data_IF_044612691815
#
_entry.id   IF_044612691815
#
_cell.length_a   1.000
_cell.length_b   1.000
_cell.length_c   1.000
_cell.angle_alpha   90.00
_cell.angle_beta   90.00
_cell.angle_gamma   90.00
#
_symmetry.space_group_name_H-M   'P 1'
#
loop_
_entity.id
_entity.type
_entity.pdbx_description
1 polymer ?
#
# COMPACT_ATOMS: atom_id res chain seq x y z
N UNK A 1 3.33 5.66 2.28
CA UNK A 1 2.92 5.90 4.07
C UNK A 1 2.81 5.10 4.74
N UNK A 2 3.44 4.64 6.20
CA UNK A 2 3.19 4.05 6.83
C UNK A 2 2.09 4.04 7.40
N UNK A 3 1.02 3.45 8.25
CA UNK A 3 -0.45 3.23 8.35
C UNK A 3 -0.96 2.68 9.41
N UNK A 4 -1.33 2.93 10.50
CA UNK A 4 -1.85 1.84 11.81
C UNK A 4 -2.76 1.25 11.53
N UNK A 5 -3.79 0.50 11.15
CA UNK A 5 -4.92 -0.10 10.49
C UNK A 5 -5.22 -0.90 11.94
N UNK A 6 -7.03 -0.89 11.79
CA UNK A 6 -7.86 -2.07 13.01
C UNK A 6 -8.82 -2.74 11.99
N UNK A 7 -8.39 -3.50 11.51
CA UNK A 7 -9.35 -4.71 10.76
C UNK A 7 -9.79 -5.57 11.89
N UNK A 8 -8.88 -6.01 12.75
CA UNK A 8 -9.58 -7.00 13.75
C UNK A 8 -8.96 -5.92 15.01
N UNK A 9 -10.42 -5.49 16.13
CA UNK A 9 -10.07 -4.11 16.85
C UNK A 9 -8.89 -5.01 18.22
N UNK A 10 -8.43 -6.37 17.89
CA UNK A 10 -7.91 -6.86 18.92
C UNK A 10 -6.34 -7.21 18.56
N UNK A 11 -5.92 -6.68 17.17
CA UNK A 11 -4.71 -6.68 16.81
C UNK A 11 -4.25 -6.02 15.83
N UNK A 12 -4.13 -3.96 16.59
CA UNK A 12 -4.04 -3.80 15.36
C UNK A 12 -2.29 -3.50 14.81
N UNK A 13 -2.29 -3.32 13.60
CA UNK A 13 -0.70 -3.68 12.78
C UNK A 13 -0.58 -2.58 11.98
N UNK A 14 0.49 -2.03 11.88
CA UNK A 14 1.10 -1.32 10.09
C UNK A 14 0.98 -2.01 8.99
N UNK A 15 0.89 -0.86 8.49
CA UNK A 15 0.87 -1.46 6.39
C UNK A 15 1.29 -0.38 6.09
N UNK A 16 1.97 -0.61 4.79
CA UNK A 16 2.23 0.28 3.88
C UNK A 16 1.34 0.51 2.46
N UNK A 17 0.80 2.01 2.73
CA UNK A 17 -0.11 2.36 1.06
C UNK A 17 0.85 2.90 0.51
N UNK A 18 0.24 2.89 -0.72
CA UNK A 18 0.24 3.83 -2.09
C UNK A 18 -0.96 4.47 -2.69
N UNK A 19 -0.99 5.61 -2.45
CA UNK A 19 -2.20 6.16 -2.74
C UNK A 19 -2.13 6.64 -4.49
N UNK A 20 -2.82 6.07 -4.60
CA UNK A 20 -3.22 6.72 -6.42
C UNK A 20 -4.51 7.03 -6.39
N UNK A 21 -4.50 7.97 -7.65
CA UNK A 21 -5.06 8.63 -8.08
C UNK A 21 -6.79 8.07 -8.52
N UNK A 22 -8.11 8.70 -8.06
CA UNK A 22 -9.34 7.89 -7.89
C UNK A 22 -9.39 7.51 -6.66
N UNK A 23 -10.38 5.76 -6.76
CA UNK A 23 -11.17 5.82 -5.45
C UNK A 23 -10.15 4.43 -4.67
N UNK A 24 -9.22 4.17 -5.27
CA UNK A 24 -8.43 2.94 -5.04
C UNK A 24 -7.09 3.39 -4.23
N UNK A 25 -6.41 2.90 -3.73
CA UNK A 25 -4.98 2.46 -2.88
C UNK A 25 -4.43 0.97 -3.21
N UNK A 26 -3.28 1.05 -2.96
CA UNK A 26 -3.10 -0.08 -2.58
C UNK A 26 -1.67 -0.11 -1.41
N UNK A 27 -2.15 -1.84 -0.77
CA UNK A 27 -2.16 -1.49 0.82
C UNK A 27 -0.91 -2.99 0.37
N UNK A 28 0.50 -3.19 1.11
CA UNK A 28 1.30 -4.01 1.03
C UNK A 28 1.59 -4.28 2.96
N UNK A 29 0.86 -5.18 3.46
CA UNK A 29 0.53 -6.14 4.55
C UNK A 29 1.30 -6.90 4.98
N UNK A 30 2.47 -7.18 5.63
CA UNK A 30 3.40 -8.12 6.66
C UNK A 30 2.49 -9.32 6.23
N UNK A 31 1.72 -9.47 7.17
CA UNK A 31 0.36 -10.97 7.56
C UNK A 31 -0.55 -11.29 5.90
N UNK A 32 -0.95 -10.33 5.27
CA UNK A 32 -1.60 -10.59 3.94
C UNK A 32 -0.65 -10.47 2.70
N UNK A 33 0.12 -9.92 2.09
CA UNK A 33 1.18 -9.29 0.87
C UNK A 33 0.31 -8.35 0.29
N UNK A 34 -0.06 -8.33 -0.92
CA UNK A 34 -0.36 -6.96 -1.90
C UNK A 34 -1.61 -6.82 -1.75
N UNK A 35 -2.35 -6.34 -1.88
CA UNK A 35 -3.70 -5.89 -2.25
C UNK A 35 -4.39 -4.51 -2.79
N UNK A 36 -5.56 -4.67 -3.37
CA UNK A 36 -6.00 -3.12 -3.28
C UNK A 36 -7.37 -3.06 -2.71
N UNK A 37 -7.69 -1.98 -2.15
CA UNK A 37 -8.61 -1.68 -0.96
C UNK A 37 -9.24 -0.24 -1.58
N UNK A 38 -10.79 -0.24 -2.14
CA UNK A 38 -11.22 0.83 -2.18
C UNK A 38 -11.00 2.08 -0.74
N UNK A 39 -10.91 3.56 -1.45
CA UNK A 39 -10.66 4.49 -0.45
C UNK A 39 -12.08 4.49 0.40
N UNK A 40 -12.75 3.98 0.42
CA UNK A 40 -13.91 3.91 1.19
C UNK A 40 -13.72 2.71 2.48
N UNK A 41 -12.95 1.48 2.03
CA UNK A 41 -13.02 0.16 2.91
C UNK A 41 -12.09 0.60 3.69
N UNK A 42 -10.86 1.60 2.87
CA UNK A 42 -9.33 1.58 3.04
C UNK A 42 -9.95 2.34 5.14
N UNK A 43 -10.78 3.64 4.62
CA UNK A 43 -10.84 4.31 5.68
C UNK A 43 -11.81 4.12 6.71
N UNK A 44 -12.64 2.92 6.50
CA UNK A 44 -12.98 1.85 7.52
C UNK A 44 -12.53 1.30 8.56
N UNK A 45 -11.25 1.14 8.40
CA UNK A 45 -10.24 0.40 8.95
C UNK A 45 -9.04 1.64 9.68
N UNK A 46 -8.73 2.47 8.60
CA UNK A 46 -7.86 3.30 9.25
C UNK A 46 -8.29 4.02 10.43
N UNK A 47 -9.39 4.45 10.37
CA UNK A 47 -10.21 5.35 11.39
C UNK A 47 -11.71 4.99 11.44
N UNK A 48 -11.14 3.90 12.25
CA UNK A 48 -12.64 3.10 12.55
C UNK A 48 -13.29 3.45 13.69
N UNK A 49 -13.00 4.48 14.49
CA UNK A 49 -13.52 5.26 15.90
C UNK A 49 -13.93 6.71 15.25
N UNK A 50 -13.31 7.30 14.07
CA UNK A 50 -13.63 8.33 13.85
C UNK A 50 -13.01 9.70 15.05
N UNK A 51 -11.82 8.94 15.01
CA UNK A 51 -11.08 9.94 15.98
C UNK A 51 -9.79 10.60 15.65
N UNK A 52 -9.78 9.87 13.88
CA UNK A 52 -7.95 9.82 13.28
C UNK A 52 -7.15 9.31 13.25
N UNK A 53 -7.13 8.51 11.83
CA UNK A 53 -6.12 7.93 12.14
C UNK A 53 -4.80 8.23 11.86
N UNK A 54 -3.74 7.64 12.32
CA UNK A 54 -2.33 7.81 12.46
C UNK A 54 -1.65 7.51 10.83
N UNK A 55 -0.78 8.20 10.86
CA UNK A 55 0.17 7.89 9.84
C UNK A 55 1.57 8.34 9.63
N UNK A 56 2.87 7.89 9.50
CA UNK A 56 3.75 8.22 9.43
C UNK A 56 4.25 8.61 8.19
N UNK A 57 4.89 9.70 7.63
CA UNK A 57 5.69 9.46 6.16
C UNK A 57 6.97 10.11 6.52
N UNK A 58 7.56 8.93 5.83
CA UNK A 58 8.97 8.65 5.58
C UNK A 58 9.81 9.61 4.68
N UNK A 59 10.24 10.60 4.95
CA UNK A 59 10.84 11.68 3.56
C UNK A 59 12.43 10.92 3.67
N UNK A 60 13.38 11.36 2.81
CA UNK A 60 14.77 10.84 3.14
C UNK A 60 15.51 12.80 3.51
N UNK A 61 16.36 12.60 4.35
CA UNK A 61 17.08 14.22 4.89
C UNK A 61 17.80 14.77 3.63
N UNK A 62 18.30 14.03 2.77
CA UNK A 62 19.29 14.37 1.62
C UNK A 62 18.63 13.30 0.34
N UNK A 63 19.35 13.50 -0.76
CA UNK A 63 18.54 13.09 -2.44
C UNK A 63 18.95 12.03 -1.86
N UNK A 64 17.94 10.75 -2.02
CA UNK A 64 18.25 9.50 -2.07
C UNK A 64 18.93 9.21 -3.68
N UNK A 65 20.03 8.09 -3.04
CA UNK A 65 21.20 7.55 -4.26
C UNK A 65 20.26 7.24 -4.60
N UNK A 66 19.46 6.56 -6.21
CA UNK A 66 18.72 6.45 -7.68
C UNK A 66 19.88 5.24 -7.35
N UNK A 67 18.89 4.06 -6.64
CA UNK A 67 19.43 2.89 -6.91
C UNK A 67 19.56 2.14 -8.25
N UNK A 68 20.14 2.46 -8.94
CA UNK A 68 19.80 1.28 -10.19
C UNK A 68 20.03 0.17 -9.83
N UNK A 69 18.89 -0.54 -9.89
CA UNK A 69 18.41 -1.84 -9.39
C UNK A 69 18.95 -2.81 -10.82
N UNK A 70 19.95 -3.89 -10.87
CA UNK A 70 20.54 -4.70 -11.35
C UNK A 70 19.84 -5.44 -11.92
N UNK A 71 18.26 -5.02 -12.61
CA UNK A 71 17.64 -5.90 -13.02
C UNK A 71 18.04 -6.35 -14.69
N UNK A 72 17.68 -7.68 -14.92
CA UNK A 72 18.03 -8.16 -16.12
C UNK A 72 17.19 -7.41 -17.13
N UNK A 73 17.43 -7.04 -17.90
CA UNK A 73 16.98 -6.52 -19.24
C UNK A 73 15.87 -7.56 -19.62
N UNK A 74 15.69 -8.92 -19.82
CA UNK A 74 14.96 -9.69 -19.88
C UNK A 74 14.30 -10.33 -18.67
N UNK A 75 13.72 -9.51 -17.92
CA UNK A 75 12.43 -10.43 -17.44
C UNK A 75 11.63 -10.27 -18.31
N UNK A 76 11.26 -11.78 -18.88
CA UNK A 76 10.18 -12.06 -19.73
C UNK A 76 8.69 -12.08 -18.55
N UNK A 77 7.82 -10.92 -18.48
CA UNK A 77 7.29 -10.42 -17.77
C UNK A 77 5.72 -10.83 -18.92
N UNK A 78 5.79 -12.08 -19.31
CA UNK A 78 3.90 -11.98 -20.01
C UNK A 78 3.25 -11.05 -19.13
N UNK A 79 3.34 -10.09 -19.56
CA UNK A 79 2.46 -9.30 -19.04
C UNK A 79 0.89 -9.80 -20.15
N UNK A 80 0.19 -10.90 -19.30
CA UNK A 80 -1.39 -11.26 -20.04
C UNK A 80 -2.43 -10.47 -19.33
N UNK A 81 -2.50 -8.59 -20.15
CA UNK A 81 -3.48 -8.20 -19.79
C UNK A 81 -5.21 -9.29 -20.32
N UNK A 82 -6.13 -9.80 -18.85
CA UNK A 82 -6.93 -10.43 -18.81
C UNK A 82 -7.63 -10.44 -20.50
N UNK A 83 -7.61 -11.63 -21.45
CA UNK A 83 -8.38 -11.78 -22.03
C UNK A 83 -10.08 -12.13 -21.16
N UNK A 84 -10.53 -11.30 -21.71
CA UNK A 84 -12.05 -11.60 -21.72
C UNK A 84 -12.81 -12.29 -23.01
N UNK A 85 -12.90 -13.66 -22.32
CA UNK A 85 -14.16 -14.31 -22.91
C UNK A 85 -15.37 -14.54 -22.62
#
# INVERSE_FOLDING_TARGET
MLVKIEDDPRFPHFVVIINHRGDFLQVLDPSYGEYISSKRQFFSVWDRYKKGGYALIIAPKKKLKEYKLNIPKSLNFDFNPFSLY
#
